data_IF_164063954851
#
_entry.id   IF_164063954851
#
_cell.length_a   1.000
_cell.length_b   1.000
_cell.length_c   1.000
_cell.angle_alpha   90.00
_cell.angle_beta   90.00
_cell.angle_gamma   90.00
#
_symmetry.space_group_name_H-M   'P 1'
#
loop_
_entity.id
_entity.type
_entity.pdbx_description
1 polymer ?
#
# COMPACT_ATOMS: atom_id res chain seq x y z
N UNK A 1 13.31 17.48 -17.26
CA UNK A 1 13.91 17.02 -16.50
C UNK A 1 13.24 17.23 -14.93
N UNK A 2 12.55 16.50 -14.30
CA UNK A 2 12.08 16.79 -12.62
C UNK A 2 10.85 15.75 -12.89
N UNK A 3 10.41 15.35 -13.98
CA UNK A 3 8.82 14.40 -14.27
C UNK A 3 9.07 13.34 -12.32
N UNK A 4 9.63 12.37 -12.49
CA UNK A 4 10.07 11.77 -11.37
C UNK A 4 9.86 12.37 -10.03
N UNK A 5 10.59 13.54 -9.55
CA UNK A 5 10.54 14.09 -8.47
C UNK A 5 9.13 14.83 -7.97
N UNK A 6 8.53 15.25 -9.52
CA UNK A 6 7.35 16.28 -9.03
C UNK A 6 5.80 15.38 -8.77
N UNK A 7 5.88 13.84 -9.63
CA UNK A 7 5.09 13.17 -9.39
C UNK A 7 5.12 12.30 -8.73
N UNK A 8 6.34 11.62 -7.83
CA UNK A 8 6.12 10.71 -6.83
C UNK A 8 7.31 10.99 -5.41
N UNK A 9 8.06 12.11 -5.94
CA UNK A 9 8.92 12.54 -4.10
C UNK A 9 8.53 13.78 -3.44
N UNK A 10 8.05 15.01 -4.62
CA UNK A 10 7.69 15.80 -4.09
C UNK A 10 6.34 15.88 -3.02
N UNK A 11 5.50 14.78 -3.15
CA UNK A 11 4.55 14.66 -2.28
C UNK A 11 4.50 14.19 -0.91
N UNK A 12 5.82 13.12 -0.99
CA UNK A 12 6.51 12.80 -0.10
C UNK A 12 5.94 13.62 1.60
N UNK A 13 5.16 13.08 2.80
CA UNK A 13 4.75 14.01 3.78
C UNK A 13 6.05 13.84 4.92
N UNK A 14 6.71 14.83 5.38
CA UNK A 14 7.69 14.52 6.36
C UNK A 14 6.82 14.65 8.15
N UNK A 15 7.42 13.21 8.23
CA UNK A 15 6.44 13.26 9.63
C UNK A 15 6.80 14.33 10.42
N UNK A 16 6.26 15.00 11.52
CA UNK A 16 6.32 16.20 12.11
C UNK A 16 5.93 15.65 13.56
N UNK A 17 5.60 14.55 13.92
CA UNK A 17 4.62 14.07 15.40
C UNK A 17 6.11 13.47 15.97
N UNK A 18 6.27 13.74 16.84
CA UNK A 18 7.04 13.04 18.01
C UNK A 18 7.13 11.77 18.35
N UNK A 19 7.74 10.81 18.28
CA UNK A 19 7.05 9.05 18.60
C UNK A 19 8.53 8.82 19.55
N UNK A 20 8.45 8.51 20.11
CA UNK A 20 9.28 7.71 21.52
C UNK A 20 9.14 5.92 20.85
N UNK A 21 10.09 5.85 20.08
CA UNK A 21 9.93 4.25 19.74
C UNK A 21 10.59 4.06 20.95
N UNK A 22 11.60 4.17 21.69
CA UNK A 22 11.62 3.55 22.63
C UNK A 22 10.63 2.95 23.75
N UNK A 23 9.64 3.24 23.71
CA UNK A 23 8.50 3.25 24.91
C UNK A 23 7.50 2.30 23.61
N UNK A 24 7.62 2.27 22.73
CA UNK A 24 7.05 1.86 22.21
C UNK A 24 6.56 0.21 21.91
N UNK A 25 5.76 -0.52 21.52
CA UNK A 25 5.93 -2.18 21.32
C UNK A 25 5.98 -2.06 20.03
N UNK A 26 7.60 -2.63 19.77
CA UNK A 26 7.11 -3.27 18.63
C UNK A 26 7.88 -4.64 18.50
N UNK A 27 7.26 -5.47 19.11
CA UNK A 27 7.04 -6.70 18.52
C UNK A 27 6.28 -7.33 17.40
N UNK A 28 5.49 -6.72 17.29
CA UNK A 28 5.01 -7.02 16.19
C UNK A 28 5.70 -6.90 14.94
N UNK A 29 6.55 -6.48 14.29
CA UNK A 29 7.50 -6.29 14.15
C UNK A 29 8.63 -7.56 13.41
N UNK A 30 8.65 -8.25 14.16
CA UNK A 30 9.35 -9.80 14.33
C UNK A 30 8.21 -10.48 12.87
N UNK A 31 9.61 -11.17 12.17
CA UNK A 31 8.51 -11.95 10.63
C UNK A 31 7.86 -13.06 11.08
N UNK A 32 7.57 -14.06 12.07
CA UNK A 32 6.49 -14.64 12.84
C UNK A 32 5.20 -13.47 13.05
N UNK A 33 5.40 -12.78 13.84
CA UNK A 33 4.16 -11.61 13.96
C UNK A 33 3.57 -10.83 13.36
N UNK A 34 4.77 -10.32 12.67
CA UNK A 34 4.47 -9.37 11.27
C UNK A 34 3.51 -10.35 10.20
N UNK A 35 3.92 -11.57 9.58
CA UNK A 35 3.25 -12.21 8.96
C UNK A 35 1.81 -12.68 9.18
N UNK A 36 1.69 -13.12 10.43
CA UNK A 36 0.72 -13.58 10.45
C UNK A 36 -0.22 -12.63 10.87
N UNK A 37 -0.02 -11.52 11.56
CA UNK A 37 -0.91 -10.16 11.85
C UNK A 37 -1.23 -9.62 10.55
N UNK A 38 -0.39 -9.20 10.04
CA UNK A 38 -0.67 -8.60 8.11
C UNK A 38 -1.34 -9.14 7.77
N UNK A 39 -1.24 -10.68 7.40
CA UNK A 39 -1.87 -11.46 7.05
C UNK A 39 -3.59 -11.17 7.28
N UNK A 40 -3.38 -11.21 8.45
CA UNK A 40 -5.23 -11.36 8.74
C UNK A 40 -5.82 -10.01 8.21
N UNK A 41 -4.68 -9.04 8.58
CA UNK A 41 -5.29 -7.63 8.23
C UNK A 41 -5.81 -7.71 6.49
N UNK A 42 -4.85 -8.12 6.18
CA UNK A 42 -5.35 -8.56 4.88
C UNK A 42 -6.52 -9.21 4.21
N UNK A 43 -6.94 -9.94 4.61
CA UNK A 43 -7.66 -10.98 4.72
C UNK A 43 -9.21 -10.66 5.09
N UNK A 44 -8.68 -9.58 5.58
CA UNK A 44 -10.58 -8.74 6.54
C UNK A 44 -10.32 -7.58 5.72
N UNK A 45 -9.85 -7.11 4.72
CA UNK A 45 -9.97 -6.01 4.23
C UNK A 45 -11.21 -6.29 3.01
N UNK A 46 -11.77 -5.37 2.66
CA UNK A 46 -12.62 -5.01 1.54
C UNK A 46 -12.30 -5.39 0.53
N UNK A 47 -12.57 -7.01 -0.55
CA UNK A 47 -12.05 -6.88 -1.61
C UNK A 47 -12.48 -5.85 -2.70
N UNK A 48 -12.09 -5.34 -3.79
CA UNK A 48 -12.27 -4.44 -4.57
C UNK A 48 -12.07 -4.59 -5.90
N UNK A 49 -12.73 -4.69 -6.75
CA UNK A 49 -12.51 -5.26 -8.68
C UNK A 49 -13.21 -4.03 -9.46
N UNK A 50 -12.39 -3.61 -10.33
CA UNK A 50 -12.65 -2.99 -11.22
C UNK A 50 -12.45 -1.00 -11.30
N UNK A 51 -12.26 -0.53 -11.97
CA UNK A 51 -12.11 0.63 -12.11
C UNK A 51 -13.35 1.68 -11.19
N UNK A 52 -14.65 1.04 -11.06
CA UNK A 52 -15.81 2.03 -10.87
C UNK A 52 -15.95 1.90 -9.36
N UNK A 53 -15.60 0.22 -8.86
CA UNK A 53 -15.00 0.52 -7.34
C UNK A 53 -13.74 0.53 -6.51
N UNK A 54 -13.11 1.44 -7.34
CA UNK A 54 -11.89 2.05 -7.06
C UNK A 54 -12.35 3.33 -6.56
N UNK A 55 -13.24 4.14 -7.45
CA UNK A 55 -13.68 5.12 -7.59
C UNK A 55 -14.51 5.39 -5.95
N UNK A 56 -15.46 4.60 -6.12
CA UNK A 56 -16.04 4.36 -4.70
C UNK A 56 -15.25 4.43 -3.75
N UNK A 57 -14.27 3.68 -3.97
CA UNK A 57 -13.35 3.06 -2.40
C UNK A 57 -12.59 4.54 -2.07
N UNK A 58 -11.93 5.00 -3.12
CA UNK A 58 -11.32 6.54 -2.77
C UNK A 58 -12.51 7.47 -1.61
N UNK A 59 -13.66 7.14 -1.15
CA UNK A 59 -14.05 7.69 -0.32
C UNK A 59 -14.40 6.96 0.78
N UNK A 60 -14.07 6.07 0.78
CA UNK A 60 -14.36 4.97 2.40
C UNK A 60 -13.44 4.71 3.09
N UNK A 61 -13.88 5.10 4.32
CA UNK A 61 -13.14 4.93 5.84
C UNK A 61 -12.47 3.16 6.06
N UNK A 62 -12.64 2.38 5.19
CA UNK A 62 -12.52 1.01 5.60
C UNK A 62 -11.25 0.96 4.49
N UNK A 63 -10.50 -0.43 4.83
CA UNK A 63 -9.23 -1.13 4.51
C UNK A 63 -10.17 -1.90 3.09
N UNK A 64 -9.28 -1.52 1.91
CA UNK A 64 -9.60 -2.11 0.72
C UNK A 64 -8.15 -2.81 0.67
N UNK A 65 -8.93 -4.23 -0.22
CA UNK A 65 -7.59 -5.31 -1.13
C UNK A 65 -8.03 -5.13 -2.67
N UNK A 66 -6.98 -4.26 -3.15
CA UNK A 66 -6.88 -4.78 -4.61
C UNK A 66 -6.00 -5.60 -5.11
N UNK A 67 -7.04 -6.60 -6.30
CA UNK A 67 -6.11 -7.82 -6.45
C UNK A 67 -5.80 -7.46 -8.14
N UNK A 68 -4.69 -7.75 -8.81
CA UNK A 68 -3.68 -7.62 -9.50
C UNK A 68 -3.46 -9.16 -10.43
N UNK A 69 -3.52 -9.21 -11.65
CA UNK A 69 -3.44 -10.54 -11.77
C UNK A 69 -1.81 -10.36 -12.94
N UNK A 70 -1.43 -9.24 -13.38
CA UNK A 70 -0.28 -8.89 -14.20
C UNK A 70 0.51 -7.34 -13.98
N UNK A 71 1.48 -7.77 -14.28
CA UNK A 71 2.02 -6.24 -14.14
C UNK A 71 1.60 -4.48 -15.42
N UNK A 72 0.40 -4.98 -16.18
CA UNK A 72 -0.37 -4.11 -16.61
C UNK A 72 -1.40 -3.75 -16.11
N UNK A 73 -2.27 -5.20 -15.55
CA UNK A 73 -3.03 -4.46 -14.18
C UNK A 73 -2.64 -4.14 -13.21
N UNK A 74 -1.38 -4.23 -12.68
CA UNK A 74 -0.63 -3.85 -11.63
C UNK A 74 -0.55 -2.14 -11.66
N UNK A 75 0.29 -1.77 -12.74
CA UNK A 75 0.77 -0.41 -13.53
C UNK A 75 -1.00 0.97 -14.09
N UNK A 76 -1.60 0.21 -13.99
CA UNK A 76 -2.86 0.53 -14.40
C UNK A 76 -3.78 0.98 -13.30
N UNK A 77 -3.70 0.27 -12.14
CA UNK A 77 -4.12 0.38 -10.43
C UNK A 77 -3.57 1.22 -10.03
N UNK A 78 -2.07 1.12 -10.20
CA UNK A 78 -1.11 2.25 -9.61
C UNK A 78 -1.33 3.68 -9.74
N UNK A 79 -1.29 3.80 -11.66
CA UNK A 79 -1.68 5.11 -11.69
C UNK A 79 -2.66 5.56 -11.29
N UNK A 80 -4.07 5.09 -10.85
CA UNK A 80 -5.15 5.65 -10.58
C UNK A 80 -5.17 6.49 -9.29
N UNK A 81 -3.99 5.73 -8.29
CA UNK A 81 -3.91 5.80 -7.07
C UNK A 81 -2.51 7.01 -7.30
N UNK A 82 -1.66 7.41 -7.97
CA UNK A 82 -0.88 8.13 -7.74
C UNK A 82 0.30 7.64 -7.39
N UNK A 83 0.59 6.55 -6.91
CA UNK A 83 1.60 5.44 -6.83
C UNK A 83 2.79 4.65 -7.64
N UNK A 84 3.96 4.71 -7.25
CA UNK A 84 5.11 4.10 -8.48
C UNK A 84 4.52 3.07 -8.77
N UNK A 85 4.33 3.26 -10.45
CA UNK A 85 4.40 2.60 -11.14
C UNK A 85 5.19 1.28 -11.87
N UNK A 86 6.20 1.91 -11.19
CA UNK A 86 7.33 0.66 -11.47
C UNK A 86 7.10 -0.13 -10.91
N UNK A 87 7.14 -1.53 -11.92
CA UNK A 87 7.47 -2.79 -11.53
C UNK A 87 8.59 -3.24 -11.66
N UNK A 88 9.53 -2.88 -10.33
CA UNK A 88 10.43 -3.77 -10.24
C UNK A 88 10.24 -4.79 -8.63
N UNK A 89 10.38 -5.57 -8.62
CA UNK A 89 10.82 -6.60 -7.70
C UNK A 89 11.03 -6.13 -6.34
N UNK A 90 10.23 -4.82 -5.26
CA UNK A 90 11.28 -4.22 -4.70
C UNK A 90 11.94 -5.13 -3.34
N UNK A 91 12.91 -4.47 -2.68
CA UNK A 91 13.21 -5.02 -1.49
C UNK A 91 11.83 -5.26 -0.48
N UNK A 92 10.97 -4.23 -0.65
CA UNK A 92 9.56 -4.40 0.06
C UNK A 92 8.72 -5.47 -0.05
N UNK A 93 8.78 -5.88 -1.35
CA UNK A 93 7.57 -6.67 -1.86
C UNK A 93 8.30 -8.42 -1.61
N UNK A 94 8.29 -8.86 -0.34
CA UNK A 94 9.10 -10.23 0.38
C UNK A 94 7.74 -11.12 -0.45
N UNK A 95 6.86 -10.70 -0.47
CA UNK A 95 5.42 -11.57 -1.31
C UNK A 95 4.42 -10.64 -2.54
N UNK A 96 5.17 -10.16 -3.16
CA UNK A 96 4.13 -8.86 -4.44
C UNK A 96 3.36 -7.92 -3.73
N UNK A 97 3.57 -7.49 -3.00
CA UNK A 97 2.43 -6.77 -2.27
C UNK A 97 2.80 -4.87 -2.30
N UNK A 98 2.31 -4.60 -1.98
CA UNK A 98 2.33 -3.10 -2.30
C UNK A 98 1.42 -2.43 -1.23
N UNK A 99 1.32 -1.38 -0.13
CA UNK A 99 0.76 -0.71 0.89
C UNK A 99 1.18 0.34 0.77
N UNK A 100 0.17 1.51 0.67
CA UNK A 100 0.46 2.68 0.67
C UNK A 100 -0.73 3.55 1.58
N UNK A 101 -0.46 4.26 2.36
CA UNK A 101 -1.42 5.17 3.95
C UNK A 101 -1.43 6.46 3.00
N UNK A 102 -3.14 6.84 2.20
CA UNK A 102 -3.55 8.09 1.65
C UNK A 102 -5.10 7.73 2.62
N UNK A 103 -4.88 7.99 3.99
CA UNK A 103 -5.85 7.19 4.81
C UNK A 103 -6.55 6.11 4.26
N UNK A 104 -5.18 4.85 4.93
CA UNK A 104 -5.26 3.68 4.24
C UNK A 104 -6.22 2.65 3.06
N UNK A 105 -5.19 1.98 2.24
CA UNK A 105 -5.42 1.15 1.09
C UNK A 105 -4.12 -0.09 1.42
N UNK A 106 -4.45 -1.43 0.90
CA UNK A 106 -3.70 -2.44 0.72
C UNK A 106 -3.59 -2.91 -0.49
N UNK A 107 -2.91 -3.51 -1.26
CA UNK A 107 -2.70 -3.74 -2.58
C UNK A 107 -2.06 -4.96 -2.36
N UNK A 108 -2.68 -6.34 -3.18
CA UNK A 108 -2.72 -7.14 -2.95
C UNK A 108 -2.73 -8.45 -3.94
N UNK A 109 -1.76 -9.59 -4.32
CA UNK A 109 -1.87 -10.77 -5.08
C UNK A 109 -1.75 -11.79 -4.19
N UNK A 110 -2.37 -13.01 -4.38
CA UNK A 110 -2.18 -14.39 -3.65
C UNK A 110 -1.46 -15.21 -4.47
#
# INVERSE_FOLDING_TARGET
>A
MGQFFNQYLKPIKLNDAHIDWNSEDLSYLSEDKFLIKFGKDVANATPVHGSDDLLKAHNLYVDVRIQYNDQGDFERVARQFGVFEEWKVPLLTQFNLFMFRSRVWQVINL
#
